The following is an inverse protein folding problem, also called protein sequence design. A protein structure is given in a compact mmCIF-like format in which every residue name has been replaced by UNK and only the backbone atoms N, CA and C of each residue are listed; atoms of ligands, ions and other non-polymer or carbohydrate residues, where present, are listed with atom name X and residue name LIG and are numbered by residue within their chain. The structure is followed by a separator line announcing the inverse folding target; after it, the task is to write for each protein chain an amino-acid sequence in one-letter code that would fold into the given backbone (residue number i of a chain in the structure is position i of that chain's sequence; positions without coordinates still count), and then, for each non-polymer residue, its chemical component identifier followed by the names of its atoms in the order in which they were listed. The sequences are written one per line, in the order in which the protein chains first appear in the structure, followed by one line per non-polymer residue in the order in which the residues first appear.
data_IF_879427518974
#
_entry.id   IF_879427518974
#
_cell.length_a   1.000
_cell.length_b   1.000
_cell.length_c   1.000
_cell.angle_alpha   90.00
_cell.angle_beta   90.00
_cell.angle_gamma   90.00
#
_symmetry.space_group_name_H-M   'P 1'
#
loop_
_entity.id
_entity.type
_entity.pdbx_description
1 polymer ?
#
# COMPACT_ATOMS: atom_id res chain seq x y z
N UNK A 1 -73.25 25.35 -14.44
CA UNK A 1 -73.81 23.90 -14.59
C UNK A 1 -72.53 22.79 -14.21
N UNK A 2 -72.21 22.23 -13.47
CA UNK A 2 -72.90 21.35 -13.09
C UNK A 2 -72.65 20.26 -13.52
N UNK A 3 -72.05 19.13 -13.11
CA UNK A 3 -71.84 18.31 -12.26
C UNK A 3 -69.91 17.39 -12.11
N UNK A 4 -70.03 16.26 -11.03
CA UNK A 4 -68.62 15.86 -11.00
C UNK A 4 -69.07 14.28 -10.89
N UNK A 5 -67.60 13.59 -10.83
CA UNK A 5 -67.83 12.00 -10.23
C UNK A 5 -68.18 11.17 -10.75
N UNK A 6 -67.88 9.42 -10.40
CA UNK A 6 -66.84 9.43 -9.76
C UNK A 6 -65.90 7.74 -10.55
N UNK A 7 -65.19 7.19 -9.48
CA UNK A 7 -64.43 5.89 -9.51
C UNK A 7 -65.23 4.72 -9.82
N UNK A 8 -64.84 3.70 -10.05
CA UNK A 8 -63.99 2.36 -8.99
C UNK A 8 -63.49 0.96 -10.17
N UNK A 9 -62.93 0.65 -9.10
CA UNK A 9 -62.73 -0.74 -10.39
C UNK A 9 -61.18 -1.58 -9.98
N UNK A 10 -61.18 -2.72 -8.97
CA UNK A 10 -60.05 -3.33 -8.20
C UNK A 10 -59.45 -4.16 -9.09
N UNK A 11 -58.26 -4.19 -8.58
CA UNK A 11 -57.47 -5.46 -8.56
C UNK A 11 -57.77 -7.40 -8.24
N UNK A 12 -57.09 -7.91 -8.72
CA UNK A 12 -55.80 -8.08 -8.32
C UNK A 12 -55.03 -9.45 -9.87
N UNK A 13 -53.64 -9.19 -9.00
CA UNK A 13 -52.74 -10.36 -9.55
C UNK A 13 -52.63 -11.56 -9.83
N UNK A 14 -52.41 -12.38 -10.17
CA UNK A 14 -51.05 -13.32 -10.09
C UNK A 14 -49.53 -13.27 -10.98
N UNK A 15 -48.82 -12.62 -9.80
CA UNK A 15 -47.02 -13.35 -10.15
C UNK A 15 -46.35 -14.58 -10.70
N UNK A 16 -45.50 -13.49 -11.92
CA UNK A 16 -44.19 -14.78 -11.85
C UNK A 16 -42.87 -13.73 -11.28
N UNK A 17 -42.56 -14.03 -10.33
CA UNK A 17 -41.40 -13.87 -9.68
C UNK A 17 -40.16 -14.68 -10.70
N UNK A 18 -38.97 -14.61 -10.49
CA UNK A 18 -37.56 -14.94 -11.02
C UNK A 18 -37.46 -14.32 -12.88
N UNK A 19 -36.08 -13.15 -13.04
CA UNK A 19 -35.22 -13.70 -12.68
C UNK A 19 -34.01 -12.50 -12.68
N UNK A 20 -33.11 -12.70 -11.77
CA UNK A 20 -31.97 -11.82 -10.93
C UNK A 20 -31.25 -11.17 -12.16
N UNK A 21 -31.05 -10.32 -11.66
CA UNK A 21 -29.79 -9.34 -12.42
C UNK A 21 -28.77 -9.60 -11.45
N UNK A 22 -28.21 -10.10 -11.40
CA UNK A 22 -27.18 -10.09 -10.95
C UNK A 22 -26.36 -8.54 -10.76
N UNK A 23 -26.47 -8.58 -10.10
CA UNK A 23 -24.90 -7.20 -9.51
C UNK A 23 -23.84 -6.95 -9.75
N UNK A 24 -23.97 -6.74 -11.21
CA UNK A 24 -22.46 -6.23 -11.66
C UNK A 24 -22.29 -5.54 -10.90
N UNK A 25 -20.94 -5.63 -10.41
CA UNK A 25 -20.47 -4.42 -9.87
C UNK A 25 -19.89 -2.64 -10.93
N UNK A 26 -20.87 -1.80 -10.59
CA UNK A 26 -20.72 -0.83 -11.58
C UNK A 26 -18.91 -0.56 -12.14
N UNK A 27 -18.73 -0.42 -13.37
CA UNK A 27 -17.13 0.16 -13.51
C UNK A 27 -16.86 0.58 -13.15
N UNK A 28 -15.94 0.82 -11.87
CA UNK A 28 -15.35 2.21 -11.30
C UNK A 28 -15.02 3.28 -12.71
N UNK A 29 -15.77 4.88 -12.34
CA UNK A 29 -15.52 5.64 -13.39
C UNK A 29 -14.16 6.23 -13.42
N UNK A 30 -13.42 5.63 -14.84
CA UNK A 30 -12.13 5.92 -14.96
C UNK A 30 -12.27 7.41 -15.27
N UNK A 31 -12.93 8.26 -15.45
CA UNK A 31 -13.00 9.68 -15.58
C UNK A 31 -13.35 10.23 -14.18
N UNK A 32 -12.31 11.25 -13.88
CA UNK A 32 -12.60 11.89 -12.53
C UNK A 32 -12.59 13.35 -13.49
N UNK A 33 -13.42 14.54 -12.93
CA UNK A 33 -13.58 15.82 -13.67
C UNK A 33 -12.11 16.17 -13.15
N UNK A 34 -11.36 16.99 -13.82
CA UNK A 34 -10.20 17.64 -13.64
C UNK A 34 -9.88 18.45 -12.75
N UNK A 35 -10.76 19.06 -12.24
CA UNK A 35 -11.09 19.47 -10.62
C UNK A 35 -11.23 19.14 -9.15
N UNK A 36 -11.17 17.98 -9.41
CA UNK A 36 -11.29 16.35 -8.20
C UNK A 36 -9.71 16.13 -8.79
N UNK A 37 -8.94 16.47 -9.38
CA UNK A 37 -8.09 15.95 -9.51
C UNK A 37 -6.94 16.14 -8.99
N UNK A 38 -6.28 15.85 -7.90
CA UNK A 38 -5.13 17.03 -7.04
C UNK A 38 -4.09 17.60 -8.27
N UNK A 39 -3.69 19.04 -7.25
CA UNK A 39 -2.47 19.06 -8.30
C UNK A 39 -0.90 18.61 -8.32
N UNK A 40 -0.05 18.49 -8.95
CA UNK A 40 1.39 18.13 -8.84
C UNK A 40 1.99 18.94 -9.01
N UNK A 41 1.78 19.87 -7.44
CA UNK A 41 2.61 20.91 -7.52
C UNK A 41 3.79 21.28 -6.27
N UNK A 42 3.77 19.62 -5.81
CA UNK A 42 4.35 19.58 -4.49
C UNK A 42 5.99 19.95 -4.96
N UNK A 43 6.91 20.40 -3.92
CA UNK A 43 8.48 20.33 -3.90
C UNK A 43 9.06 18.86 -3.91
N UNK A 44 10.10 18.73 -4.21
CA UNK A 44 10.47 17.66 -3.70
C UNK A 44 11.86 17.80 -2.48
N UNK A 45 11.83 16.49 -1.79
CA UNK A 45 12.45 16.44 -0.27
C UNK A 45 13.15 16.06 -0.69
N UNK A 46 15.01 15.89 0.15
CA UNK A 46 16.22 15.23 0.02
C UNK A 46 15.71 14.68 1.62
N UNK A 47 15.57 13.08 1.32
CA UNK A 47 15.82 11.95 2.55
C UNK A 47 17.01 11.70 2.37
N UNK A 48 17.91 11.30 3.75
CA UNK A 48 18.67 10.79 3.76
C UNK A 48 18.90 9.90 4.82
N UNK A 49 19.19 8.52 4.52
CA UNK A 49 18.83 7.24 4.89
C UNK A 49 20.02 6.46 5.00
N UNK A 50 20.28 5.70 6.66
CA UNK A 50 21.44 4.59 7.21
C UNK A 50 22.44 5.76 7.38
N UNK A 51 23.35 4.45 7.60
CA UNK A 51 24.62 5.03 7.87
C UNK A 51 25.57 5.63 6.48
N UNK A 52 25.14 5.15 5.46
CA UNK A 52 25.62 5.96 3.86
C UNK A 52 25.02 6.84 3.68
N UNK A 53 24.40 7.57 4.69
CA UNK A 53 23.16 8.52 4.15
C UNK A 53 22.86 8.58 2.40
N UNK A 54 22.18 7.45 1.99
CA UNK A 54 21.80 7.36 0.61
C UNK A 54 20.72 8.28 0.51
N UNK A 55 20.93 8.89 -0.50
CA UNK A 55 19.76 9.59 -1.18
C UNK A 55 18.52 9.61 -1.78
N UNK A 56 17.34 9.90 -1.05
CA UNK A 56 16.18 10.08 -2.21
C UNK A 56 15.72 11.19 -2.22
N UNK A 57 14.64 10.88 -3.53
CA UNK A 57 14.07 12.86 -3.62
C UNK A 57 12.40 11.84 -3.60
N UNK A 58 11.92 12.33 -3.06
CA UNK A 58 10.24 12.52 -2.74
C UNK A 58 9.43 13.79 -2.39
N UNK A 59 8.49 13.72 -2.87
CA UNK A 59 7.44 14.40 -3.17
C UNK A 59 6.94 15.22 -1.36
N UNK A 60 7.00 16.05 -1.38
CA UNK A 60 7.09 16.64 0.00
C UNK A 60 5.28 16.07 0.56
N UNK A 61 4.47 16.64 -0.21
CA UNK A 61 2.80 16.42 -0.28
C UNK A 61 2.98 14.67 -0.48
N UNK A 62 3.63 13.53 -1.14
CA UNK A 62 3.02 12.21 -0.74
C UNK A 62 4.13 12.06 0.93
N UNK A 63 5.24 12.48 1.14
CA UNK A 63 5.45 12.36 2.26
C UNK A 63 4.48 12.83 3.80
N UNK A 64 4.17 13.83 3.27
CA UNK A 64 3.16 14.35 4.33
C UNK A 64 1.58 13.62 4.64
N UNK A 65 1.21 13.48 3.57
CA UNK A 65 0.10 12.38 3.62
C UNK A 65 -0.51 11.04 3.88
N UNK A 66 1.19 10.56 3.65
CA UNK A 66 0.94 8.61 4.18
C UNK A 66 2.22 8.88 5.39
N UNK A 67 2.72 10.09 6.17
CA UNK A 67 3.24 9.53 6.93
C UNK A 67 3.23 10.73 7.90
N UNK A 68 2.88 10.94 9.28
CA UNK A 68 2.67 11.50 10.27
C UNK A 68 4.13 12.38 10.94
N UNK A 69 5.32 11.42 10.49
CA UNK A 69 6.43 11.67 10.98
C UNK A 69 6.95 12.93 10.37
N UNK A 70 6.92 12.52 8.72
CA UNK A 70 6.97 13.43 7.95
C UNK A 70 6.29 14.78 7.51
N UNK A 71 4.86 14.82 8.40
CA UNK A 71 3.90 15.92 8.35
C UNK A 71 4.73 16.57 9.15
N UNK A 72 5.09 16.23 10.68
CA UNK A 72 5.19 16.88 11.75
C UNK A 72 6.82 17.61 11.29
N UNK A 73 8.09 16.93 10.62
CA UNK A 73 9.31 17.40 10.80
C UNK A 73 9.30 18.27 8.96
N UNK A 74 8.36 18.26 8.41
CA UNK A 74 8.26 19.46 6.98
C UNK A 74 7.43 20.72 7.60
N UNK A 75 6.04 20.49 8.27
CA UNK A 75 5.92 21.45 9.07
C UNK A 75 6.81 22.04 10.16
N UNK A 76 7.47 21.74 10.95
CA UNK A 76 8.74 22.65 11.61
C UNK A 76 9.82 23.29 10.22
N UNK A 77 10.06 22.42 9.52
CA UNK A 77 10.90 23.15 8.14
C UNK A 77 10.30 24.39 7.48
N UNK A 78 8.94 24.23 7.17
CA UNK A 78 7.99 25.48 6.54
C UNK A 78 7.89 26.58 7.59
N UNK A 79 8.12 26.45 8.34
CA UNK A 79 7.96 27.82 10.09
C UNK A 79 9.34 28.37 9.65
N UNK A 80 10.48 27.14 9.55
CA UNK A 80 11.87 28.10 9.62
C UNK A 80 12.07 28.61 7.52
N UNK A 81 11.37 28.87 7.19
CA UNK A 81 11.67 29.47 5.60
C UNK A 81 12.75 28.71 4.71
N UNK A 82 12.85 27.15 5.18
CA UNK A 82 13.77 27.06 4.63
C UNK A 82 13.46 25.69 3.13
N UNK A 83 13.77 26.51 2.03
CA UNK A 83 13.75 26.13 0.55
C UNK A 83 13.65 24.72 0.28
N UNK A 84 14.75 24.11 0.70
CA UNK A 84 14.92 22.67 0.57
C UNK A 84 15.38 22.01 1.87
N UNK A 85 13.88 21.17 1.99
CA UNK A 85 13.54 20.39 3.06
C UNK A 85 14.88 19.13 3.35
N UNK A 86 15.93 19.03 3.82
CA UNK A 86 16.84 17.81 4.01
C UNK A 86 16.53 17.05 5.29
N UNK A 87 15.75 16.08 4.99
CA UNK A 87 15.57 14.81 6.51
C UNK A 87 16.64 13.51 6.49
N UNK A 88 17.29 13.74 7.58
CA UNK A 88 18.06 12.36 8.08
C UNK A 88 17.59 11.34 9.14
N UNK A 89 17.88 10.10 8.24
CA UNK A 89 16.82 9.20 9.30
C UNK A 89 18.13 7.88 8.97
N UNK A 90 19.18 8.11 10.24
CA UNK A 90 20.20 7.69 9.98
C UNK A 90 19.74 5.89 11.28
N UNK A 91 19.04 5.45 11.49
CA UNK A 91 18.65 4.20 12.02
C UNK A 91 17.61 3.37 10.96
N UNK A 92 17.78 4.31 9.94
CA UNK A 92 16.45 3.46 8.77
C UNK A 92 17.34 2.89 7.85
N UNK A 93 16.76 1.47 7.22
CA UNK A 93 17.38 0.67 6.39
C UNK A 93 17.00 1.41 5.02
N UNK A 94 17.77 1.45 4.22
CA UNK A 94 17.67 2.21 2.60
C UNK A 94 17.33 1.47 1.82
N UNK A 95 17.49 -0.23 2.00
CA UNK A 95 16.47 -1.23 1.53
C UNK A 95 14.72 -0.70 1.53
N UNK A 96 14.54 -1.22 3.03
CA UNK A 96 13.38 -0.65 3.11
C UNK A 96 12.31 0.57 2.67
N UNK A 97 13.73 1.54 3.11
CA UNK A 97 13.17 3.00 2.39
C UNK A 97 13.07 2.66 0.73
N UNK A 98 13.73 1.93 0.13
CA UNK A 98 13.33 1.97 -1.47
C UNK A 98 11.99 1.60 -1.50
N UNK A 99 11.45 0.21 -0.70
CA UNK A 99 10.51 -0.34 -0.90
C UNK A 99 9.19 0.59 -0.72
N UNK A 100 9.11 1.79 0.41
CA UNK A 100 8.41 2.60 0.78
C UNK A 100 8.37 3.47 0.10
N UNK A 101 9.41 4.27 -0.64
CA UNK A 101 9.40 5.04 -1.91
C UNK A 101 8.56 5.05 -2.72
N UNK A 102 8.76 3.32 -3.62
CA UNK A 102 8.22 2.77 -4.35
C UNK A 102 6.31 2.75 -4.27
N UNK A 103 6.78 2.16 -3.48
CA UNK A 103 4.92 2.11 -2.52
C UNK A 103 3.99 3.52 -2.86
N UNK A 104 4.98 4.34 -2.05
CA UNK A 104 4.25 6.09 -2.42
C UNK A 104 3.67 5.87 -3.47
N UNK A 105 4.29 5.95 -4.77
CA UNK A 105 4.40 6.16 -5.98
C UNK A 105 3.27 5.47 -6.87
N UNK A 106 3.56 4.34 -5.89
CA UNK A 106 2.68 3.23 -7.01
C UNK A 106 1.33 2.80 -6.21
N UNK A 107 1.31 2.73 -4.95
CA UNK A 107 0.74 1.98 -4.13
C UNK A 107 1.22 -0.07 -4.94
N UNK A 108 1.97 -0.20 -4.68
CA UNK A 108 2.49 -1.62 -4.70
C UNK A 108 3.49 -1.94 -4.36
N UNK A 109 3.19 -2.86 -3.63
CA UNK A 109 4.59 -3.72 -3.37
C UNK A 109 6.05 -4.41 -4.11
N UNK A 110 6.91 -4.15 -4.11
CA UNK A 110 7.59 -4.44 -5.30
C UNK A 110 9.01 -5.22 -4.18
N UNK A 111 8.58 -6.49 -4.31
CA UNK A 111 9.12 -7.76 -3.53
C UNK A 111 9.98 -8.34 -4.42
N UNK A 112 11.30 -8.90 -4.43
CA UNK A 112 12.10 -9.13 -5.26
C UNK A 112 11.98 -10.48 -5.43
N UNK A 113 11.46 -10.65 -7.07
CA UNK A 113 10.89 -11.48 -7.46
C UNK A 113 12.35 -12.69 -7.96
N UNK A 114 12.84 -13.39 -7.01
CA UNK A 114 13.64 -14.71 -7.60
C UNK A 114 13.85 -15.60 -8.54
N UNK A 115 12.78 -15.32 -9.36
CA UNK A 115 12.36 -16.50 -10.81
C UNK A 115 11.41 -17.45 -10.45
N UNK A 116 10.56 -17.75 -9.39
CA UNK A 116 9.58 -18.90 -9.33
C UNK A 116 8.71 -18.86 -9.94
N UNK A 117 8.49 -17.22 -10.24
CA UNK A 117 6.95 -17.51 -11.26
C UNK A 117 7.31 -17.14 -13.02
N UNK A 118 8.59 -17.22 -13.04
CA UNK A 118 9.13 -17.69 -14.92
C UNK A 118 8.60 -19.56 -14.99
N UNK A 119 7.75 -19.27 -15.58
CA UNK A 119 7.78 -20.68 -16.71
C UNK A 119 8.70 -20.79 -17.75
N UNK A 120 9.81 -20.37 -17.25
CA UNK A 120 11.23 -20.73 -17.91
C UNK A 120 12.32 -21.55 -17.08
N UNK A 121 12.35 -23.12 -17.97
CA UNK A 121 13.04 -23.61 -17.32
C UNK A 121 14.77 -23.79 -18.26
N UNK A 122 15.25 -22.83 -17.29
CA UNK A 122 16.89 -22.63 -17.48
C UNK A 122 17.28 -23.54 -16.63
N UNK A 123 18.40 -24.57 -17.67
CA UNK A 123 19.12 -25.49 -16.81
C UNK A 123 20.43 -25.11 -16.30
N UNK A 124 20.46 -25.13 -15.29
CA UNK A 124 22.23 -25.32 -14.37
C UNK A 124 22.63 -24.62 -13.18
N UNK A 125 23.12 -24.84 -12.38
CA UNK A 125 24.47 -24.96 -11.36
C UNK A 125 23.95 -23.95 -10.52
N UNK A 126 23.94 -24.27 -9.29
CA UNK A 126 24.12 -24.91 -8.10
C UNK A 126 23.53 -25.37 -7.11
N UNK A 127 23.46 -26.96 -6.74
CA UNK A 127 22.51 -27.58 -5.80
C UNK A 127 23.47 -27.08 -4.38
N UNK A 128 22.63 -25.90 -3.50
CA UNK A 128 23.39 -25.64 -2.30
C UNK A 128 22.68 -24.28 -1.52
N UNK A 129 22.05 -23.45 -2.43
CA UNK A 129 21.18 -22.51 -2.06
C UNK A 129 19.94 -23.00 -1.06
N UNK A 130 19.54 -23.31 -0.14
CA UNK A 130 18.28 -24.10 0.24
C UNK A 130 17.34 -22.83 0.29
N UNK A 131 16.44 -23.46 -0.29
CA UNK A 131 14.99 -22.47 -0.79
C UNK A 131 14.46 -21.60 0.38
N UNK A 132 15.17 -22.47 2.00
CA UNK A 132 14.53 -22.01 2.57
C UNK A 132 14.94 -20.48 3.41
N UNK A 133 16.93 -20.45 2.93
CA UNK A 133 17.69 -19.54 3.06
C UNK A 133 16.98 -18.37 2.74
N UNK A 134 16.13 -18.21 1.45
CA UNK A 134 15.62 -17.30 0.54
C UNK A 134 14.70 -16.88 0.73
N UNK A 135 13.41 -18.11 1.28
CA UNK A 135 12.30 -17.54 1.73
C UNK A 135 12.46 -16.57 3.20
N UNK A 136 13.35 -17.11 4.45
CA UNK A 136 13.87 -16.40 5.60
C UNK A 136 14.04 -14.72 4.77
N UNK A 137 15.30 -14.66 4.20
CA UNK A 137 15.18 -13.19 3.45
C UNK A 137 13.99 -12.44 3.37
N UNK A 138 13.19 -13.07 2.64
CA UNK A 138 12.11 -11.97 2.43
C UNK A 138 11.13 -11.63 3.63
N UNK A 139 11.13 -12.81 4.66
CA UNK A 139 9.94 -12.31 5.93
C UNK A 139 10.89 -11.28 6.48
N UNK A 140 12.32 -11.33 6.65
CA UNK A 140 12.79 -9.97 7.78
C UNK A 140 12.60 -8.86 6.74
N UNK A 141 12.55 -8.82 5.25
CA UNK A 141 12.94 -7.75 4.06
C UNK A 141 11.50 -7.15 4.71
N UNK A 142 10.21 -7.81 4.40
CA UNK A 142 8.71 -7.35 5.30
C UNK A 142 8.46 -7.16 7.02
N UNK A 143 9.32 -7.33 7.82
CA UNK A 143 9.66 -7.17 9.04
C UNK A 143 10.24 -6.22 8.58
N UNK A 144 11.46 -5.74 8.41
CA UNK A 144 11.81 -4.19 7.88
C UNK A 144 11.32 -3.51 7.74
N UNK A 145 10.58 -3.53 6.66
CA UNK A 145 9.37 -2.49 5.85
C UNK A 145 8.42 -2.26 7.45
N UNK A 146 8.09 -3.39 7.99
CA UNK A 146 7.16 -3.05 9.19
C UNK A 146 7.54 -2.37 9.89
N UNK A 147 9.13 -2.40 10.51
CA UNK A 147 9.75 -1.30 11.53
C UNK A 147 9.71 0.21 10.79
N UNK A 148 10.31 0.18 9.43
CA UNK A 148 10.21 1.20 8.50
C UNK A 148 8.90 2.16 9.13
N UNK A 149 7.99 1.10 9.10
CA UNK A 149 6.67 1.75 8.86
C UNK A 149 6.04 2.65 10.29
N UNK A 150 6.08 1.80 11.15
CA UNK A 150 6.16 1.91 12.29
C UNK A 150 6.63 3.47 12.74
N UNK A 151 8.00 3.51 12.28
CA UNK A 151 9.11 4.85 12.97
C UNK A 151 8.68 5.61 12.10
N UNK A 152 8.08 5.26 10.90
CA UNK A 152 7.89 6.66 9.99
C UNK A 152 6.17 7.29 10.51
N UNK A 153 5.40 5.95 11.60
CA UNK A 153 4.19 6.42 11.77
C UNK A 153 3.26 6.53 10.89
N UNK A 154 3.32 5.72 9.58
CA UNK A 154 2.57 5.57 8.52
C UNK A 154 2.01 4.55 8.57
N UNK A 155 0.67 4.42 8.94
CA UNK A 155 0.19 3.47 9.16
C UNK A 155 -0.75 3.01 7.73
N UNK A 156 -0.89 3.53 6.28
CA UNK A 156 -1.18 2.97 5.16
C UNK A 156 -0.04 2.08 4.67
N UNK A 157 1.03 2.49 5.31
CA UNK A 157 2.47 1.32 4.46
C UNK A 157 2.38 0.14 6.02
N UNK A 158 2.15 0.27 6.78
CA UNK A 158 2.12 -0.64 7.46
C UNK A 158 1.15 -1.54 7.66
N UNK A 159 -0.52 -1.55 7.34
CA UNK A 159 -1.02 -2.02 6.39
C UNK A 159 -1.19 -2.72 5.17
N UNK A 160 -0.43 -1.93 4.28
CA UNK A 160 0.05 -2.77 3.20
C UNK A 160 1.45 -3.40 3.09
N UNK A 161 1.53 -3.55 4.31
CA UNK A 161 2.97 -4.09 4.71
C UNK A 161 2.42 -5.44 5.06
N UNK A 162 1.21 -5.64 5.65
CA UNK A 162 0.88 -6.71 6.38
C UNK A 162 -0.27 -7.41 5.16
N UNK A 163 -0.70 -6.79 4.35
CA UNK A 163 -1.52 -7.50 3.21
C UNK A 163 -0.28 -7.95 2.43
N UNK A 164 0.95 -7.51 2.03
CA UNK A 164 1.66 -8.13 1.33
C UNK A 164 2.13 -9.53 2.30
N UNK A 165 2.35 -9.54 3.12
CA UNK A 165 3.06 -10.43 4.19
C UNK A 165 1.63 -11.52 4.23
N UNK A 166 0.54 -11.20 4.35
CA UNK A 166 -0.68 -12.36 4.20
C UNK A 166 -1.01 -12.52 3.27
N UNK A 167 -1.12 -11.98 1.85
CA UNK A 167 -0.88 -12.28 0.62
C UNK A 167 0.25 -13.34 0.41
N UNK A 168 1.28 -12.97 0.71
CA UNK A 168 2.98 -14.36 0.67
C UNK A 168 2.29 -15.87 1.10
N UNK A 169 2.02 -15.64 2.51
CA UNK A 169 1.41 -16.73 3.29
C UNK A 169 0.36 -17.85 2.92
N UNK A 170 -0.79 -16.87 1.91
CA UNK A 170 -1.69 -17.44 1.19
C UNK A 170 -1.26 -18.50 0.03
N UNK A 171 -0.61 -17.45 -1.05
CA UNK A 171 0.52 -17.91 -1.90
C UNK A 171 1.10 -19.18 -1.90
N UNK A 172 1.73 -18.99 -0.95
CA UNK A 172 3.05 -20.15 -0.51
C UNK A 172 2.43 -21.35 0.55
N UNK A 173 1.54 -21.29 1.14
CA UNK A 173 0.97 -21.97 2.18
C UNK A 173 2.40 -22.26 2.98
N UNK A 174 2.55 -20.79 3.34
CA UNK A 174 4.07 -21.22 4.23
C UNK A 174 3.73 -20.01 5.14
N UNK A 175 4.19 -20.19 6.47
CA UNK A 175 4.32 -19.22 7.42
C UNK A 175 5.69 -19.23 7.87
N UNK A 176 6.39 -18.17 8.25
CA UNK A 176 7.60 -18.05 9.12
C UNK A 176 7.79 -18.92 9.93
N UNK A 177 8.47 -19.94 10.21
CA UNK A 177 8.72 -20.55 11.68
C UNK A 177 8.69 -19.86 13.05
N UNK A 178 9.40 -18.18 12.63
CA UNK A 178 9.59 -17.35 13.99
C UNK A 178 8.42 -16.45 13.66
N UNK A 179 7.42 -16.72 13.55
CA UNK A 179 6.23 -15.80 13.51
C UNK A 179 6.06 -15.37 15.10
N UNK A 180 5.93 -16.21 15.77
CA UNK A 180 6.01 -15.69 16.61
C UNK A 180 6.74 -14.59 17.83
N UNK A 181 8.36 -14.43 16.74
CA UNK A 181 9.47 -13.66 17.36
C UNK A 181 9.22 -12.76 16.65
N UNK A 182 8.64 -11.93 15.45
CA UNK A 182 8.77 -10.86 14.76
C UNK A 182 7.78 -9.74 15.25
N UNK A 183 7.81 -9.77 16.56
CA UNK A 183 6.80 -8.48 16.83
C UNK A 183 5.97 -8.22 16.74
N UNK A 184 4.95 -8.45 15.43
CA UNK A 184 4.01 -7.91 14.25
C UNK A 184 3.02 -7.18 14.90
N UNK A 185 2.38 -7.66 16.36
CA UNK A 185 1.68 -7.26 16.91
C UNK A 185 1.60 -7.44 18.39
N UNK A 186 2.62 -6.06 19.14
CA UNK A 186 2.87 -6.05 20.55
C UNK A 186 2.02 -5.57 21.55
N UNK A 187 0.43 -5.80 21.24
CA UNK A 187 -0.71 -5.48 21.71
C UNK A 187 -1.78 -6.44 21.29
N UNK A 188 -2.16 -7.84 22.27
CA UNK A 188 -3.59 -8.20 22.63
C UNK A 188 -3.60 -8.02 24.04
#
# INVERSE_FOLDING_TARGET
MSTPTPTIGEAPTPRRSADEHEDAPEPKKLRRALSNGQPVTSEPVIILVGEHEERFFVHSRLLETCSEYFLKALSIKKEADIQMATIRLPDANADAFTMYAKWLYTARFYLPDNGEDSRSPSPSLAPGGSQNAQLDLHWEELCTCYSLADFLQSSDFADATVDAFLARMIRRRQAPADLAKMDLYPYC
#
